data_IF_319231740152
#
_entry.id   IF_319231740152
#
_cell.length_a   1.000
_cell.length_b   1.000
_cell.length_c   1.000
_cell.angle_alpha   90.00
_cell.angle_beta   90.00
_cell.angle_gamma   90.00
#
_symmetry.space_group_name_H-M   'P 1'
#
loop_
_entity.id
_entity.type
_entity.pdbx_description
1 polymer ?
#
# COMPACT_ATOMS: atom_id res chain seq x y z
N UNK A 1 13.00 -51.10 -59.02
CA UNK A 1 12.09 -51.16 -57.75
C UNK A 1 13.14 -50.17 -57.35
N UNK A 2 13.26 -49.28 -56.63
CA UNK A 2 14.33 -48.93 -55.53
C UNK A 2 13.27 -47.72 -54.28
N UNK A 3 13.30 -48.76 -53.36
CA UNK A 3 12.37 -48.65 -52.32
C UNK A 3 13.53 -47.81 -51.14
N UNK A 4 12.90 -46.41 -51.27
CA UNK A 4 13.52 -45.10 -50.37
C UNK A 4 12.66 -45.37 -49.03
N UNK A 5 13.80 -45.47 -48.02
CA UNK A 5 13.40 -45.72 -46.63
C UNK A 5 13.65 -44.18 -46.05
N UNK A 6 12.57 -43.76 -45.69
CA UNK A 6 12.50 -42.39 -45.09
C UNK A 6 12.80 -42.50 -43.41
N UNK A 7 14.23 -42.55 -42.96
CA UNK A 7 14.53 -42.48 -40.96
C UNK A 7 13.52 -41.06 -40.78
N UNK A 8 12.74 -40.92 -40.05
CA UNK A 8 11.94 -39.84 -39.02
C UNK A 8 12.83 -39.64 -37.74
N UNK A 9 13.61 -38.83 -37.41
CA UNK A 9 14.56 -38.11 -36.54
C UNK A 9 13.44 -37.59 -35.43
N UNK A 10 12.84 -38.19 -34.54
CA UNK A 10 12.33 -37.80 -33.47
C UNK A 10 13.10 -36.63 -32.50
N UNK A 11 13.54 -35.85 -32.71
CA UNK A 11 13.98 -34.54 -31.50
C UNK A 11 13.26 -34.56 -30.36
N UNK A 12 13.59 -35.15 -29.18
CA UNK A 12 12.79 -35.30 -28.19
C UNK A 12 13.66 -33.48 -27.51
N UNK A 13 12.85 -32.77 -27.05
CA UNK A 13 13.01 -31.64 -26.95
C UNK A 13 12.67 -31.86 -25.06
N UNK A 14 13.63 -32.08 -24.50
CA UNK A 14 13.45 -31.76 -22.73
C UNK A 14 13.56 -30.73 -22.70
N UNK A 15 12.03 -30.31 -22.24
CA UNK A 15 11.84 -29.02 -21.37
C UNK A 15 12.56 -29.51 -19.97
N UNK A 16 13.50 -28.66 -19.60
CA UNK A 16 13.89 -28.45 -18.19
C UNK A 16 13.16 -27.25 -17.26
N UNK A 17 11.94 -27.61 -16.94
CA UNK A 17 11.44 -26.69 -16.44
C UNK A 17 11.82 -26.53 -15.30
N UNK A 18 13.18 -25.50 -14.67
CA UNK A 18 13.61 -25.07 -13.38
C UNK A 18 12.34 -24.30 -12.86
N UNK A 19 12.09 -25.73 -12.26
CA UNK A 19 10.85 -25.32 -10.80
C UNK A 19 11.61 -24.53 -9.86
N UNK A 20 11.35 -23.10 -10.53
CA UNK A 20 11.45 -21.65 -9.27
C UNK A 20 11.47 -22.07 -8.04
N UNK A 21 12.32 -22.23 -6.99
CA UNK A 21 12.24 -22.69 -5.92
C UNK A 21 11.16 -22.10 -4.96
N UNK A 22 9.80 -22.92 -4.62
CA UNK A 22 9.16 -22.20 -3.56
C UNK A 22 9.31 -20.55 -2.53
N UNK A 23 9.63 -19.76 -2.77
CA UNK A 23 10.08 -18.99 -1.88
C UNK A 23 9.57 -18.89 -0.55
N UNK A 24 10.52 -19.22 0.66
CA UNK A 24 9.77 -19.46 2.42
C UNK A 24 8.84 -18.58 2.31
N UNK A 25 7.48 -18.67 2.61
CA UNK A 25 6.61 -18.37 3.48
C UNK A 25 7.51 -17.32 5.23
N UNK A 26 7.66 -16.19 5.33
CA UNK A 26 8.41 -15.46 5.95
C UNK A 26 7.49 -16.37 7.32
N UNK A 27 8.20 -16.80 8.03
CA UNK A 27 7.39 -17.35 10.14
C UNK A 27 6.23 -16.29 10.71
N UNK A 28 6.58 -14.79 10.21
CA UNK A 28 5.96 -13.86 11.04
C UNK A 28 4.11 -14.28 10.53
N UNK A 29 4.15 -14.27 9.25
CA UNK A 29 2.40 -14.98 8.55
C UNK A 29 1.86 -15.72 9.69
N UNK A 30 2.51 -16.80 9.93
CA UNK A 30 1.78 -17.99 10.56
C UNK A 30 2.57 -18.46 11.92
N UNK A 31 3.52 -17.81 12.82
CA UNK A 31 4.01 -18.32 13.65
C UNK A 31 4.02 -16.99 14.99
N UNK A 32 3.42 -16.93 15.75
CA UNK A 32 3.48 -16.01 16.73
C UNK A 32 4.97 -16.26 17.37
N UNK A 33 5.59 -14.75 18.10
CA UNK A 33 6.29 -14.05 18.18
C UNK A 33 6.64 -15.20 19.90
N UNK A 34 7.75 -15.61 20.15
CA UNK A 34 7.69 -15.93 21.58
C UNK A 34 7.52 -14.62 22.28
N UNK A 35 6.20 -14.82 23.79
CA UNK A 35 6.07 -13.82 24.15
C UNK A 35 7.03 -12.81 25.42
N UNK A 36 6.66 -12.24 25.04
CA UNK A 36 7.87 -11.17 26.67
C UNK A 36 7.05 -10.48 27.03
N UNK A 37 7.22 -10.85 28.49
CA UNK A 37 6.53 -10.07 29.74
C UNK A 37 6.91 -8.61 30.00
N UNK A 38 7.95 -8.32 29.65
CA UNK A 38 7.94 -7.03 29.94
C UNK A 38 7.59 -6.06 29.03
N UNK A 39 7.98 -6.29 27.49
CA UNK A 39 7.37 -5.73 26.53
C UNK A 39 6.41 -6.29 25.25
N UNK A 40 5.03 -6.54 26.22
CA UNK A 40 4.18 -7.10 25.32
C UNK A 40 3.56 -6.67 24.23
N UNK A 41 3.62 -7.09 23.00
CA UNK A 41 2.68 -6.68 22.06
C UNK A 41 1.53 -6.34 22.24
N UNK A 42 1.20 -5.31 22.06
CA UNK A 42 -0.25 -4.47 22.31
C UNK A 42 -1.11 -3.49 21.20
N UNK A 43 -2.51 -3.44 21.41
CA UNK A 43 -3.13 -2.21 20.46
C UNK A 43 -3.62 -1.22 21.25
N UNK A 44 -3.58 -0.42 20.40
CA UNK A 44 -3.47 1.58 21.67
C UNK A 44 -4.24 2.02 20.29
N UNK A 45 -5.76 2.43 20.97
CA UNK A 45 -6.59 3.41 19.51
C UNK A 45 -5.99 4.74 20.00
N UNK A 46 -6.17 5.33 18.76
CA UNK A 46 -5.33 6.64 18.80
C UNK A 46 -6.82 7.53 18.10
N UNK A 47 -5.92 9.08 18.08
CA UNK A 47 -7.22 10.04 18.17
C UNK A 47 -6.15 10.99 18.04
N UNK A 48 -6.27 11.42 16.50
CA UNK A 48 -4.96 11.99 15.69
C UNK A 48 -5.49 13.13 15.08
N UNK A 49 -5.24 14.39 16.10
CA UNK A 49 -5.97 15.74 14.87
C UNK A 49 -5.03 15.99 13.72
N UNK A 50 -5.93 15.68 12.91
CA UNK A 50 -6.18 16.45 11.25
C UNK A 50 -7.14 16.96 10.99
N UNK A 51 -7.06 18.54 10.00
CA UNK A 51 -7.60 18.84 9.58
C UNK A 51 -8.76 20.02 10.58
N UNK A 52 -8.35 20.24 11.84
CA UNK A 52 -9.40 20.40 13.24
C UNK A 52 -10.21 19.27 13.44
N UNK A 53 -10.01 18.10 13.64
CA UNK A 53 -11.00 17.35 13.91
C UNK A 53 -10.01 16.24 14.55
N UNK A 54 -10.61 15.31 15.07
CA UNK A 54 -9.52 14.17 15.32
C UNK A 54 -10.25 12.82 14.93
N UNK A 55 -9.01 12.37 13.84
CA UNK A 55 -9.12 11.04 12.82
C UNK A 55 -9.24 10.13 14.25
N UNK A 56 -9.64 8.80 13.85
CA UNK A 56 -9.61 7.50 14.23
C UNK A 56 -8.50 7.01 13.75
N UNK A 57 -7.76 6.66 14.72
CA UNK A 57 -6.78 4.91 13.88
C UNK A 57 -6.18 3.99 15.19
N UNK A 58 -5.78 3.38 15.10
CA UNK A 58 -4.95 2.32 15.62
C UNK A 58 -3.62 1.30 15.97
N UNK A 59 -3.09 1.58 16.55
CA UNK A 59 -1.87 1.29 16.35
C UNK A 59 -1.44 -0.17 17.05
N UNK A 60 -1.45 -1.20 15.96
CA UNK A 60 -0.25 -2.39 16.51
C UNK A 60 0.60 -2.49 17.28
N UNK A 61 0.98 -2.51 18.14
CA UNK A 61 2.60 -2.12 18.55
C UNK A 61 3.50 -3.69 19.04
N UNK A 62 4.54 -3.70 18.14
CA UNK A 62 5.51 -4.96 18.19
C UNK A 62 5.58 -5.46 19.87
N UNK A 63 5.72 -6.28 19.83
CA UNK A 63 6.26 -7.14 21.36
C UNK A 63 8.16 -6.85 21.10
N UNK A 64 8.64 -6.69 22.42
CA UNK A 64 10.28 -5.64 22.58
C UNK A 64 10.06 -4.79 22.91
N UNK A 65 11.72 -4.21 23.50
CA UNK A 65 11.94 -3.14 24.09
C UNK A 65 11.65 -1.64 23.31
N UNK A 66 11.74 -1.90 21.51
CA UNK A 66 11.83 -0.65 21.08
C UNK A 66 13.26 -0.28 20.64
N UNK A 67 13.54 0.96 20.46
CA UNK A 67 12.17 1.52 19.27
C UNK A 67 12.45 0.94 18.18
N UNK A 68 10.62 0.47 17.71
CA UNK A 68 10.31 -0.20 16.65
C UNK A 68 10.10 0.38 15.54
N UNK A 69 10.50 0.21 13.96
CA UNK A 69 10.26 0.81 12.71
C UNK A 69 9.00 0.43 12.47
N UNK A 70 8.58 1.61 11.83
CA UNK A 70 6.66 1.71 11.86
C UNK A 70 6.19 1.27 10.60
N UNK A 71 5.42 1.15 10.19
CA UNK A 71 4.43 0.56 8.73
C UNK A 71 3.59 1.95 9.10
N UNK A 72 2.71 2.85 8.40
CA UNK A 72 1.71 3.72 8.19
C UNK A 72 0.75 2.89 7.26
N UNK A 73 0.11 2.12 7.20
CA UNK A 73 -0.86 1.54 6.59
C UNK A 73 -1.98 2.07 6.42
N UNK A 74 -2.13 2.43 4.69
CA UNK A 74 -3.56 3.80 4.23
C UNK A 74 -4.43 2.49 3.45
N UNK A 75 -5.82 2.80 4.00
CA UNK A 75 -6.94 1.53 3.37
C UNK A 75 -7.18 2.35 2.38
N UNK A 76 -8.11 1.59 1.07
CA UNK A 76 -8.63 1.74 -0.30
C UNK A 76 -9.77 2.37 0.13
N UNK A 77 -10.65 2.87 -1.06
CA UNK A 77 -11.71 3.41 -0.90
C UNK A 77 -12.92 2.31 -1.09
N UNK A 78 -13.93 2.16 -0.73
CA UNK A 78 -14.32 2.81 0.83
C UNK A 78 -13.99 2.56 2.07
N UNK A 79 -12.79 1.72 1.87
CA UNK A 79 -12.43 0.79 3.04
C UNK A 79 -12.81 -0.28 3.83
N UNK A 80 -13.61 -1.43 3.25
CA UNK A 80 -14.25 -2.40 3.49
C UNK A 80 -12.70 -3.37 3.89
N UNK A 81 -12.14 -3.21 2.71
CA UNK A 81 -10.44 -4.47 2.95
C UNK A 81 -9.46 -3.02 3.84
N UNK A 82 -8.99 -3.51 4.97
CA UNK A 82 -8.16 -2.56 5.71
C UNK A 82 -6.53 -3.71 5.72
N UNK A 83 -6.55 -4.32 5.05
CA UNK A 83 -5.29 -5.45 5.61
C UNK A 83 -4.88 -5.34 6.76
N UNK A 84 -6.11 -5.59 7.35
CA UNK A 84 -5.36 -6.06 9.05
C UNK A 84 -5.17 -7.12 9.08
N UNK A 85 -5.20 -8.46 8.83
CA UNK A 85 -4.66 -9.69 8.37
C UNK A 85 -2.72 -9.38 8.06
N UNK A 86 -2.41 -8.40 7.12
CA UNK A 86 -1.37 -8.00 6.93
C UNK A 86 -0.63 -6.97 8.03
N UNK A 87 -1.70 -6.24 8.31
CA UNK A 87 -1.00 -5.27 9.99
C UNK A 87 -0.87 -6.43 11.33
N UNK A 88 -1.41 -7.44 10.90
CA UNK A 88 -1.12 -8.34 12.14
C UNK A 88 0.45 -9.35 11.58
N UNK A 89 0.73 -9.39 10.83
CA UNK A 89 1.75 -10.05 10.14
C UNK A 89 3.04 -9.33 9.73
N UNK A 90 2.82 -7.99 9.80
CA UNK A 90 3.97 -6.76 9.98
C UNK A 90 4.40 -6.57 11.83
N UNK A 91 3.20 -6.77 12.21
CA UNK A 91 3.65 -6.80 13.92
C UNK A 91 4.35 -7.82 14.32
N UNK A 92 4.03 -9.05 13.46
CA UNK A 92 4.60 -10.13 14.77
C UNK A 92 6.21 -10.25 13.26
N UNK A 93 6.71 -9.48 12.86
CA UNK A 93 8.02 -9.22 11.99
C UNK A 93 8.65 -8.60 13.06
N UNK A 94 8.03 -7.57 13.99
CA UNK A 94 8.58 -6.67 14.33
C UNK A 94 9.02 -5.23 14.21
N UNK A 95 7.32 -5.02 13.90
CA UNK A 95 7.23 -3.61 13.05
C UNK A 95 5.75 -3.03 13.53
N UNK A 96 5.69 -1.88 14.10
CA UNK A 96 4.83 -1.37 14.44
C UNK A 96 4.00 -0.53 13.76
N UNK A 97 2.55 -1.20 13.30
CA UNK A 97 1.32 -0.78 12.34
C UNK A 97 0.72 0.02 12.84
N UNK A 98 0.49 1.47 12.44
CA UNK A 98 -0.55 2.32 12.49
C UNK A 98 -1.52 2.25 11.44
N UNK A 99 -3.07 1.77 11.46
CA UNK A 99 -3.57 2.40 10.91
C UNK A 99 -4.82 3.61 11.15
N UNK A 100 -5.70 4.08 10.27
CA UNK A 100 -6.26 5.00 10.90
C UNK A 100 -7.49 5.62 9.36
N UNK A 101 -8.39 5.71 10.07
CA UNK A 101 -9.77 6.25 9.01
C UNK A 101 -9.28 7.70 8.33
N UNK A 102 -9.48 7.89 7.01
CA UNK A 102 -9.57 9.55 6.55
C UNK A 102 -10.55 10.20 7.16
N UNK A 103 -10.31 11.42 7.40
CA UNK A 103 -12.14 12.35 7.63
C UNK A 103 -13.25 11.62 6.75
N UNK A 104 -14.21 11.66 7.75
CA UNK A 104 -15.41 11.27 7.36
C UNK A 104 -15.82 10.13 6.66
N UNK A 105 -14.62 9.20 7.11
CA UNK A 105 -14.99 7.62 7.08
C UNK A 105 -14.61 7.05 8.03
N UNK A 106 -15.43 6.19 8.05
CA UNK A 106 -15.57 4.68 9.30
C UNK A 106 -15.30 5.45 10.58
N UNK A 107 -16.14 6.73 10.88
CA UNK A 107 -16.36 6.97 12.18
C UNK A 107 -15.43 8.34 12.71
N UNK A 108 -14.36 8.31 11.66
CA UNK A 108 -13.96 9.83 11.91
C UNK A 108 -14.27 10.80 11.86
N UNK A 109 -14.65 12.62 12.60
CA UNK A 109 -15.39 12.84 11.94
C UNK A 109 -15.10 13.81 10.90
N UNK A 110 -15.55 14.85 10.39
CA UNK A 110 -15.70 15.57 8.93
C UNK A 110 -15.74 15.00 7.83
N UNK A 111 -15.61 15.69 6.66
CA UNK A 111 -16.66 15.34 5.32
C UNK A 111 -15.42 15.00 4.51
N UNK A 112 -15.33 13.36 3.98
CA UNK A 112 -14.62 12.60 3.30
C UNK A 112 -14.61 13.48 1.71
N UNK A 113 -13.11 13.59 1.50
CA UNK A 113 -12.49 14.12 0.51
C UNK A 113 -11.30 13.57 0.02
N UNK A 114 -10.94 13.48 -1.19
CA UNK A 114 -9.02 13.00 -1.86
C UNK A 114 -8.20 13.91 -0.89
N UNK A 115 -8.41 14.80 -1.13
CA UNK A 115 -7.12 16.51 -0.87
C UNK A 115 -7.35 15.57 0.67
N UNK A 116 -8.46 15.37 1.27
CA UNK A 116 -8.40 15.28 2.79
C UNK A 116 -7.89 13.88 2.98
N UNK A 117 -7.74 13.11 2.16
CA UNK A 117 -6.98 11.36 2.77
C UNK A 117 -5.31 11.63 2.48
N UNK A 118 -4.95 12.70 1.74
CA UNK A 118 -3.54 13.40 1.58
C UNK A 118 -3.15 14.04 2.90
N UNK A 119 -3.68 14.90 3.63
CA UNK A 119 -3.78 15.77 4.58
C UNK A 119 -3.83 15.27 5.35
N UNK A 120 -4.37 14.22 5.78
CA UNK A 120 -4.66 13.33 6.60
C UNK A 120 -3.68 11.86 7.15
N UNK A 121 -3.00 11.40 5.66
CA UNK A 121 -1.66 10.43 5.72
C UNK A 121 -0.33 11.53 6.44
N UNK A 122 -0.11 13.06 5.94
CA UNK A 122 0.64 13.93 6.28
C UNK A 122 0.75 14.19 8.21
N UNK A 123 -0.84 14.46 8.65
CA UNK A 123 -1.17 14.80 9.82
C UNK A 123 -0.38 13.54 10.61
N UNK A 124 -0.87 12.18 10.24
CA UNK A 124 -0.70 11.12 10.72
C UNK A 124 1.05 10.88 10.84
N UNK A 125 1.45 11.22 9.72
CA UNK A 125 2.95 11.22 9.40
C UNK A 125 3.86 11.79 11.14
N UNK A 126 3.10 13.42 11.19
CA UNK A 126 3.99 14.15 12.05
C UNK A 126 3.30 13.84 13.31
N UNK A 127 1.93 13.07 13.38
CA UNK A 127 2.15 13.14 14.93
C UNK A 127 2.76 11.69 15.31
N UNK A 128 2.85 10.83 14.54
CA UNK A 128 3.99 9.95 14.80
C UNK A 128 5.29 10.23 15.28
N UNK A 129 6.12 11.45 14.10
CA UNK A 129 7.47 11.87 14.74
C UNK A 129 7.23 13.09 15.98
N UNK A 130 6.05 13.06 16.42
CA UNK A 130 6.52 13.80 17.58
C UNK A 130 7.18 13.14 18.84
N UNK A 131 7.65 13.52 19.87
CA UNK A 131 8.61 13.19 20.62
C UNK A 131 7.58 12.07 21.64
N UNK A 132 6.82 12.67 22.13
CA UNK A 132 6.22 12.18 23.02
C UNK A 132 5.11 10.72 22.48
N UNK A 133 4.82 11.02 21.39
CA UNK A 133 3.92 10.09 20.50
C UNK A 133 4.62 8.81 20.30
N UNK A 134 5.81 9.24 19.60
CA UNK A 134 7.49 7.47 19.72
C UNK A 134 7.46 7.17 20.71
N UNK A 135 7.73 8.06 21.83
CA UNK A 135 8.16 7.39 23.28
C UNK A 135 6.88 6.53 23.64
N UNK A 136 5.54 7.07 23.51
CA UNK A 136 4.10 6.30 24.41
C UNK A 136 4.02 5.03 23.21
N UNK A 137 4.57 5.30 21.74
CA UNK A 137 4.32 3.98 21.19
C UNK A 137 5.71 3.30 21.14
N UNK A 138 6.55 3.63 21.82
CA UNK A 138 8.20 2.58 21.45
C UNK A 138 8.56 2.65 20.61
N UNK A 139 8.71 3.46 19.47
CA UNK A 139 8.37 3.68 18.05
C UNK A 139 10.06 4.70 17.50
N UNK A 140 10.43 4.22 16.58
CA UNK A 140 11.87 4.86 15.60
C UNK A 140 10.82 5.58 14.50
N UNK A 141 10.57 7.21 15.30
CA UNK A 141 10.33 8.32 14.09
C UNK A 141 10.46 8.49 12.54
N UNK A 142 12.10 8.03 13.09
CA UNK A 142 13.04 8.05 11.75
C UNK A 142 12.86 6.93 10.85
N UNK A 143 12.41 5.68 11.21
CA UNK A 143 12.36 4.45 10.61
C UNK A 143 10.54 4.49 10.07
N UNK A 144 9.83 4.81 9.38
CA UNK A 144 8.57 5.19 9.19
C UNK A 144 8.36 4.29 7.39
N UNK A 145 7.83 3.45 6.74
CA UNK A 145 7.45 3.49 5.73
C UNK A 145 6.36 3.47 5.63
N UNK A 146 5.44 3.75 4.60
CA UNK A 146 4.50 3.51 4.11
C UNK A 146 3.88 2.37 2.98
N UNK A 147 2.90 1.95 3.77
CA UNK A 147 2.06 0.77 2.57
C UNK A 147 0.74 0.92 2.52
N UNK A 148 0.10 1.24 1.24
CA UNK A 148 -1.68 1.72 1.21
C UNK A 148 -2.05 0.94 -0.23
N UNK A 149 -3.00 0.34 -0.34
CA UNK A 149 -3.97 -0.48 -0.95
C UNK A 149 -4.99 0.58 -1.47
N UNK A 150 -5.12 0.54 -3.09
CA UNK A 150 -5.94 0.58 -4.12
C UNK A 150 -5.97 2.59 -4.01
N UNK A 151 -6.96 3.11 -3.38
CA UNK A 151 -6.78 4.53 -2.84
C UNK A 151 -5.80 4.67 -2.39
N UNK A 152 -5.29 3.65 -0.80
CA UNK A 152 -4.35 4.18 0.05
C UNK A 152 -3.04 4.03 -1.10
N UNK A 153 -2.73 3.47 -1.56
CA UNK A 153 -1.54 3.25 -3.02
C UNK A 153 -1.95 4.47 -3.64
N UNK A 154 -2.29 5.13 -3.87
CA UNK A 154 -2.28 6.47 -4.07
C UNK A 154 -1.83 7.70 -3.10
N UNK A 155 -2.76 7.58 -1.99
CA UNK A 155 -2.27 8.03 -1.07
C UNK A 155 -0.96 8.23 -0.39
N UNK A 156 -0.19 6.74 -1.01
CA UNK A 156 1.24 6.15 -0.51
C UNK A 156 2.21 6.88 -1.39
N UNK A 157 1.74 6.98 -2.69
CA UNK A 157 2.99 7.23 -3.97
C UNK A 157 2.36 8.99 -3.71
N UNK A 158 1.89 9.53 -3.41
CA UNK A 158 1.65 11.12 -3.51
C UNK A 158 2.37 11.80 -2.32
N UNK A 159 2.24 11.17 -0.99
CA UNK A 159 2.89 11.35 0.24
C UNK A 159 4.29 10.84 0.14
N UNK A 160 4.74 10.18 -0.59
CA UNK A 160 6.09 9.72 -0.35
C UNK A 160 7.04 10.76 -1.27
N UNK A 161 6.17 11.45 -3.07
CA UNK A 161 6.82 12.16 -3.34
C UNK A 161 7.24 13.40 -2.81
N UNK A 162 6.51 13.92 -1.55
CA UNK A 162 7.23 15.70 -1.19
C UNK A 162 7.68 14.54 0.33
N UNK A 163 7.34 13.91 0.99
CA UNK A 163 8.18 13.23 2.26
C UNK A 163 9.70 12.44 2.27
N UNK A 164 10.49 12.82 1.75
CA UNK A 164 11.85 12.24 1.72
C UNK A 164 12.41 11.61 2.66
N UNK A 165 11.83 12.09 4.25
CA UNK A 165 12.20 11.25 5.45
C UNK A 165 11.70 9.40 5.64
N UNK A 166 10.47 9.62 4.86
CA UNK A 166 9.88 8.24 4.48
C UNK A 166 11.40 6.95 4.11
N UNK A 167 11.38 5.81 4.58
CA UNK A 167 12.64 5.01 4.51
C UNK A 167 12.06 4.04 3.55
N UNK A 168 10.20 4.14 2.87
CA UNK A 168 10.14 3.20 1.79
C UNK A 168 8.53 3.24 1.70
N UNK A 169 8.22 3.30 0.51
CA UNK A 169 6.55 3.33 0.37
C UNK A 169 6.04 2.06 -0.63
N UNK A 170 5.41 1.08 -0.31
CA UNK A 170 4.56 0.43 -0.86
C UNK A 170 3.17 0.79 -1.48
N UNK A 171 2.98 0.22 -2.38
CA UNK A 171 1.50 0.37 -3.70
C UNK A 171 1.06 -0.91 -3.89
N UNK A 172 0.16 -1.31 -3.50
CA UNK A 172 -0.98 -2.42 -3.81
C UNK A 172 -1.82 -1.98 -4.23
N UNK A 173 -1.87 -2.43 -5.48
CA UNK A 173 -3.19 -2.23 -6.74
C UNK A 173 -3.84 -1.10 -6.64
N UNK A 174 -2.79 -0.19 -7.29
CA UNK A 174 -2.89 1.42 -7.03
C UNK A 174 -3.93 1.84 -7.56
N UNK A 175 -5.24 2.56 -7.16
CA UNK A 175 -5.85 3.49 -7.83
C UNK A 175 -5.64 4.88 -8.51
N UNK A 176 -5.44 5.22 -9.28
CA UNK A 176 -4.90 6.47 -10.00
C UNK A 176 -5.87 7.58 -9.57
N UNK A 177 -6.45 8.51 -8.83
CA UNK A 177 -7.29 9.30 -9.00
C UNK A 177 -7.15 10.08 -9.90
N UNK A 178 -5.84 10.71 -10.48
CA UNK A 178 -6.07 11.83 -11.35
C UNK A 178 -5.89 11.17 -12.65
N UNK A 179 -5.94 9.84 -13.04
CA UNK A 179 -6.40 9.32 -14.14
C UNK A 179 -8.00 8.87 -14.63
N UNK A 180 -8.72 9.07 -13.25
CA UNK A 180 -10.29 8.33 -13.22
C UNK A 180 -10.59 10.17 -13.20
N UNK A 181 -10.06 10.88 -12.65
CA UNK A 181 -10.67 12.45 -13.12
C UNK A 181 -10.70 12.95 -14.28
N UNK A 182 -9.91 12.18 -15.20
CA UNK A 182 -9.82 12.38 -17.05
C UNK A 182 -10.48 11.52 -17.74
N UNK A 183 -11.51 11.14 -16.72
CA UNK A 183 -12.78 10.48 -17.28
C UNK A 183 -13.73 11.57 -17.71
N UNK A 184 -14.75 10.89 -18.68
CA UNK A 184 -16.43 11.70 -18.74
C UNK A 184 -16.87 11.39 -17.12
N UNK A 185 -17.47 12.93 -16.79
CA UNK A 185 -17.78 13.16 -15.34
C UNK A 185 -18.92 11.83 -15.00
N UNK A 186 -19.66 11.49 -15.62
CA UNK A 186 -20.99 10.50 -15.45
C UNK A 186 -20.26 8.99 -15.21
N UNK A 187 -19.33 9.46 -15.82
CA UNK A 187 -18.32 7.42 -15.68
C UNK A 187 -17.20 7.61 -14.72
N UNK A 188 -17.10 9.01 -14.45
CA UNK A 188 -16.19 8.74 -12.95
C UNK A 188 -17.28 9.42 -11.87
N UNK A 189 -18.24 9.35 -11.90
CA UNK A 189 -18.85 9.16 -10.64
C UNK A 189 -19.76 7.85 -10.47
N UNK A 190 -20.37 7.24 -11.59
CA UNK A 190 -20.43 5.76 -11.23
C UNK A 190 -19.74 5.02 -11.01
N UNK A 191 -18.39 5.47 -11.21
CA UNK A 191 -17.16 4.60 -10.85
C UNK A 191 -16.94 4.83 -9.10
N UNK A 192 -17.18 5.82 -8.60
CA UNK A 192 -17.03 6.23 -7.74
C UNK A 192 -18.46 5.78 -6.99
N UNK A 193 -19.23 5.84 -7.25
CA UNK A 193 -20.74 5.45 -6.42
C UNK A 193 -20.73 3.86 -6.25
N UNK A 194 -19.81 3.33 -7.50
CA UNK A 194 -19.99 1.68 -6.84
C UNK A 194 -19.38 1.12 -5.90
N UNK A 195 -18.68 1.71 -5.44
CA UNK A 195 -17.52 1.61 -4.03
C UNK A 195 -18.68 1.09 -3.30
N UNK A 196 -19.99 1.53 -3.17
CA UNK A 196 -20.55 0.97 -1.41
C UNK A 196 -20.13 2.41 -0.57
N UNK A 197 -20.58 3.65 -0.70
CA UNK A 197 -20.28 4.93 0.12
C UNK A 197 -20.73 5.21 1.34
N UNK A 198 -21.62 3.85 1.74
CA UNK A 198 -22.28 4.30 2.69
C UNK A 198 -20.99 4.41 4.08
N UNK A 199 -20.08 4.02 4.27
CA UNK A 199 -19.04 4.52 5.38
C UNK A 199 -18.23 5.98 5.27
N UNK A 200 -19.12 6.51 4.23
CA UNK A 200 -18.42 7.94 3.83
C UNK A 200 -19.28 8.87 4.00
N UNK A 201 -18.82 9.92 4.63
CA UNK A 201 -19.80 11.02 5.20
C UNK A 201 -19.49 12.15 4.39
N UNK A 202 -20.81 13.11 3.80
CA UNK A 202 -20.96 14.49 3.18
C UNK A 202 -20.23 14.06 1.83
N UNK A 203 -20.08 13.08 0.95
CA UNK A 203 -19.80 12.30 -0.25
C UNK A 203 -20.89 11.54 -0.88
N UNK A 204 -20.35 11.73 -2.25
CA UNK A 204 -21.60 10.96 -3.36
C UNK A 204 -20.41 10.88 -4.12
N UNK A 205 -20.52 10.08 -5.08
CA UNK A 205 -19.99 9.54 -6.48
C UNK A 205 -19.87 11.26 -7.11
N UNK A 206 -20.45 11.82 -7.46
CA UNK A 206 -20.61 12.95 -8.41
C UNK A 206 -19.74 14.33 -7.49
N UNK A 207 -19.62 14.37 -6.27
CA UNK A 207 -18.83 15.28 -5.73
C UNK A 207 -17.01 14.28 -5.81
N UNK A 208 -17.01 13.40 -5.90
CA UNK A 208 -15.51 12.93 -5.87
C UNK A 208 -15.37 12.91 -7.49
N UNK A 209 -16.15 12.82 -8.14
CA UNK A 209 -15.88 12.83 -9.90
C UNK A 209 -15.33 14.58 -9.96
N UNK A 210 -16.06 15.40 -9.60
CA UNK A 210 -15.98 16.77 -9.31
C UNK A 210 -14.38 16.87 -8.84
N UNK A 211 -14.46 16.57 -7.62
CA UNK A 211 -13.09 16.88 -6.93
C UNK A 211 -11.96 15.88 -7.61
N UNK A 212 -11.80 14.84 -8.48
CA UNK A 212 -10.99 14.35 -9.59
C UNK A 212 -10.62 14.79 -10.47
N UNK A 213 -11.82 15.72 -11.17
CA UNK A 213 -11.38 16.56 -12.33
C UNK A 213 -10.88 17.70 -12.01
N UNK A 214 -11.22 18.38 -11.08
CA UNK A 214 -10.52 19.95 -10.76
C UNK A 214 -9.33 19.26 -10.54
N UNK A 215 -8.95 18.19 -9.86
CA UNK A 215 -7.59 17.67 -9.51
C UNK A 215 -6.89 16.84 -10.24
N UNK A 216 -7.50 16.37 -11.31
CA UNK A 216 -6.51 15.43 -12.09
C UNK A 216 -5.19 15.35 -12.11
N UNK A 217 -4.29 17.18 -12.35
CA UNK A 217 -3.11 16.96 -12.16
C UNK A 217 -2.19 16.71 -11.32
N UNK A 218 -3.06 17.30 -10.07
CA UNK A 218 -2.12 17.02 -8.74
C UNK A 218 -2.49 16.08 -8.70
N UNK A 219 -3.34 15.14 -8.76
CA UNK A 219 -4.07 13.77 -8.20
C UNK A 219 -3.44 12.31 -9.18
N UNK A 220 -2.68 12.70 -10.18
CA UNK A 220 -1.67 11.57 -11.06
C UNK A 220 -0.43 11.55 -10.37
N UNK A 221 -0.67 10.18 -9.88
CA UNK A 221 0.68 9.98 -9.10
C UNK A 221 1.81 9.26 -10.35
N UNK A 222 1.25 9.74 -11.54
CA UNK A 222 2.48 9.06 -12.70
C UNK A 222 3.39 10.77 -12.73
N UNK A 223 2.73 11.46 -12.58
CA UNK A 223 3.31 12.50 -12.90
C UNK A 223 4.13 13.31 -11.88
N UNK A 224 4.08 11.78 -10.74
CA UNK A 224 4.71 12.49 -9.03
C UNK A 224 5.80 11.53 -9.28
N UNK A 225 6.38 10.55 -10.27
CA UNK A 225 7.04 9.76 -10.48
C UNK A 225 8.84 10.31 -10.14
N UNK A 226 9.31 11.59 -10.93
CA UNK A 226 10.07 12.06 -10.92
C UNK A 226 10.57 12.34 -9.60
N UNK A 227 9.75 12.45 -8.42
CA UNK A 227 9.87 13.23 -7.37
C UNK A 227 10.37 11.90 -5.94
N UNK A 228 10.48 10.62 -7.33
CA UNK A 228 10.00 9.62 -6.50
C UNK A 228 11.93 8.80 -6.59
N UNK A 229 12.55 9.12 -7.18
CA UNK A 229 13.38 8.37 -7.79
C UNK A 229 14.18 8.28 -6.19
N UNK A 230 14.47 9.21 -5.13
CA UNK A 230 15.10 8.54 -3.68
C UNK A 230 14.56 7.71 -3.37
N UNK A 231 13.24 7.03 -3.07
CA UNK A 231 12.25 6.34 -2.13
C UNK A 231 12.63 5.22 -2.94
N UNK A 232 12.72 4.18 -1.65
CA UNK A 232 12.68 2.58 -1.69
C UNK A 232 11.17 2.27 -2.25
N UNK A 233 10.61 2.44 -3.32
CA UNK A 233 9.37 2.10 -3.96
C UNK A 233 9.45 0.98 -4.32
N UNK A 234 8.16 -0.25 -3.78
CA UNK A 234 7.61 -1.33 -4.00
C UNK A 234 5.99 -0.99 -4.63
N UNK A 235 6.02 -1.73 -5.92
CA UNK A 235 4.73 -1.09 -6.85
C UNK A 235 4.28 -3.16 -7.28
N UNK A 236 2.80 -2.98 -6.08
CA UNK A 236 2.42 -4.71 -6.60
C UNK A 236 1.07 -4.55 -7.36
N UNK A 237 1.23 -5.03 -8.16
CA UNK A 237 -0.09 -4.85 -9.07
C UNK A 237 -1.00 -6.30 -9.18
N UNK A 238 -1.74 -6.48 -9.78
CA UNK A 238 -2.81 -7.77 -9.91
C UNK A 238 -3.88 -7.49 -11.02
N UNK A 239 -4.62 -8.65 -11.55
CA UNK A 239 -5.64 -8.43 -12.66
C UNK A 239 -6.66 -7.85 -12.60
N UNK A 240 -6.90 -6.86 -11.71
CA UNK A 240 -7.67 -5.94 -11.42
C UNK A 240 -8.13 -4.33 -11.95
N UNK A 241 -7.36 -4.35 -13.19
CA UNK A 241 -7.26 -2.93 -14.22
C UNK A 241 -6.59 -1.78 -13.80
N UNK A 242 -6.15 -1.88 -12.76
CA UNK A 242 -5.31 -0.62 -12.37
C UNK A 242 -3.62 -1.18 -12.66
N UNK A 243 -3.27 -2.21 -12.76
CA UNK A 243 -2.03 -2.21 -13.29
C UNK A 243 -1.55 -1.32 -14.44
N UNK A 244 -1.94 -0.87 -15.56
CA UNK A 244 -1.68 -0.19 -16.74
C UNK A 244 -1.11 1.38 -15.86
N UNK A 245 -1.45 2.09 -15.23
CA UNK A 245 -0.89 3.08 -13.98
C UNK A 245 -0.07 3.27 -13.59
N UNK A 246 0.21 2.21 -12.73
CA UNK A 246 1.16 1.61 -12.01
C UNK A 246 2.19 1.10 -12.46
N UNK A 247 1.99 0.71 -13.64
CA UNK A 247 3.03 0.06 -15.16
C UNK A 247 3.79 2.12 -15.30
N UNK A 248 2.86 2.20 -15.76
CA UNK A 248 2.84 4.25 -15.86
C UNK A 248 4.11 4.74 -15.29
N UNK A 249 3.63 4.72 -13.71
CA UNK A 249 4.48 5.43 -12.78
C UNK A 249 5.48 4.49 -12.87
N UNK A 250 5.98 3.12 -12.71
CA UNK A 250 7.49 2.94 -12.56
C UNK A 250 8.13 3.11 -13.73
N UNK A 251 7.51 3.28 -14.90
CA UNK A 251 7.87 3.48 -15.99
C UNK A 251 8.72 5.07 -15.56
N UNK A 252 8.03 5.88 -15.19
CA UNK A 252 8.38 7.62 -14.98
C UNK A 252 9.24 7.43 -14.18
N UNK A 253 9.18 6.84 -13.12
CA UNK A 253 10.25 6.73 -12.28
C UNK A 253 11.80 6.41 -12.56
N UNK A 254 11.84 5.01 -13.19
CA UNK A 254 12.77 4.90 -14.23
C UNK A 254 13.29 5.66 -14.85
N UNK A 255 12.61 6.49 -15.60
CA UNK A 255 13.17 7.19 -16.83
C UNK A 255 13.77 8.34 -16.50
N UNK A 256 13.03 8.78 -14.77
CA UNK A 256 13.81 9.57 -14.11
C UNK A 256 14.92 9.72 -13.05
N UNK A 257 15.43 8.33 -13.43
CA UNK A 257 16.89 7.82 -13.28
C UNK A 257 16.38 6.71 -11.48
N UNK A 258 14.88 6.88 -11.05
CA UNK A 258 15.23 5.98 -9.91
C UNK A 258 15.60 4.68 -10.01
N UNK A 259 16.27 4.21 -8.83
CA UNK A 259 16.95 2.91 -8.50
C UNK A 259 16.35 2.06 -8.03
N UNK A 260 15.69 2.54 -6.91
CA UNK A 260 15.19 1.82 -5.52
C UNK A 260 13.84 1.43 -5.56
N UNK A 261 13.52 0.89 -6.90
CA UNK A 261 12.29 0.33 -7.60
C UNK A 261 12.18 -0.74 -7.51
N UNK A 262 11.19 -1.35 -6.88
CA UNK A 262 10.35 -3.18 -7.28
C UNK A 262 9.25 -3.50 -7.94
N UNK A 263 8.98 -4.04 -8.93
CA UNK A 263 7.32 -4.36 -9.41
C UNK A 263 7.65 -5.53 -9.07
N UNK A 264 6.13 -6.37 -8.68
CA UNK A 264 5.74 -7.35 -8.52
C UNK A 264 4.34 -7.54 -9.18
N UNK A 265 4.07 -8.68 -10.19
CA UNK A 265 2.55 -8.20 -10.63
C UNK A 265 1.81 -9.95 -10.03
N UNK A 266 1.08 -10.61 -9.68
CA UNK A 266 0.35 -11.38 -9.20
C UNK A 266 -1.14 -11.43 -10.00
N UNK A 267 -1.34 -12.89 -10.52
CA UNK A 267 -2.77 -13.27 -11.14
C UNK A 267 -4.02 -13.08 -9.63
N UNK A 268 -4.47 -12.42 -9.70
CA UNK A 268 -4.87 -12.16 -8.21
C UNK A 268 -6.83 -11.14 -8.71
N UNK A 269 -7.62 -10.98 -7.42
CA UNK A 269 -8.42 -9.93 -7.70
C UNK A 269 -7.75 -8.85 -6.77
N UNK A 270 -9.02 -7.79 -6.89
CA UNK A 270 -7.80 -6.26 -6.42
C UNK A 270 -7.67 -6.59 -4.83
N UNK A 271 -8.58 -7.33 -4.20
CA UNK A 271 -8.80 -7.31 -2.58
C UNK A 271 -7.08 -8.50 -2.56
N UNK A 272 -7.06 -9.16 -3.44
CA UNK A 272 -5.71 -9.96 -3.20
C UNK A 272 -6.70 -11.48 -2.62
N UNK A 273 -7.54 -11.55 -2.79
CA UNK A 273 -8.44 -12.65 -1.73
C UNK A 273 -8.21 -14.02 -1.84
N UNK A 274 -7.46 -14.72 -2.93
CA UNK A 274 -6.88 -15.85 -3.17
C UNK A 274 -5.31 -15.79 -2.66
N UNK A 275 -4.77 -14.69 -2.74
CA UNK A 275 -3.07 -14.55 -2.74
C UNK A 275 -2.55 -13.73 -0.99
N UNK A 276 -3.57 -13.73 -0.24
CA UNK A 276 -3.71 -13.39 0.95
C UNK A 276 -1.71 -13.30 1.51
N UNK A 277 -1.86 -14.74 1.73
CA UNK A 277 -0.27 -14.95 2.10
C UNK A 277 0.96 -14.66 1.49
N UNK A 278 0.66 -14.69 -0.02
CA UNK A 278 1.94 -14.00 -1.13
C UNK A 278 1.71 -12.95 -0.97
N UNK A 279 0.77 -11.98 -0.69
CA UNK A 279 1.07 -10.24 -0.26
C UNK A 279 1.49 -10.45 0.82
N UNK A 280 1.67 -10.86 1.92
CA UNK A 280 2.09 -10.66 3.06
C UNK A 280 3.39 -10.68 2.76
N UNK A 281 3.82 -12.06 2.53
CA UNK A 281 5.42 -12.63 1.75
C UNK A 281 6.20 -11.33 1.05
N UNK A 282 5.03 -10.95 0.27
CA UNK A 282 6.44 -10.15 -0.45
C UNK A 282 6.20 -8.40 0.27
N UNK A 283 5.76 -8.28 1.07
CA UNK A 283 5.36 -6.84 1.87
C UNK A 283 6.52 -6.84 3.14
N UNK A 284 6.46 -8.16 4.05
CA UNK A 284 7.76 -8.67 4.81
C UNK A 284 9.08 -8.82 4.78
N UNK A 285 9.04 -9.24 3.06
CA UNK A 285 10.28 -9.12 2.80
C UNK A 285 10.90 -7.99 2.46
N UNK A 286 10.18 -7.20 1.59
CA UNK A 286 10.35 -6.01 1.36
C UNK A 286 11.00 -4.91 2.28
N UNK A 287 10.03 -5.12 3.47
CA UNK A 287 10.44 -4.19 5.04
C UNK A 287 11.57 -4.79 5.49
N UNK A 288 11.97 -6.39 5.20
CA UNK A 288 12.99 -6.68 5.77
C UNK A 288 14.40 -6.06 4.93
N UNK A 289 14.33 -5.73 3.51
CA UNK A 289 14.77 -5.39 2.70
C UNK A 289 15.75 -3.43 3.02
N UNK A 290 14.95 -2.89 3.57
CA UNK A 290 14.75 -1.55 4.13
C UNK A 290 15.76 -1.25 5.63
N UNK A 291 16.26 -2.88 6.15
CA UNK A 291 17.26 -2.57 7.35
C UNK A 291 16.05 -2.51 8.81
N UNK A 292 16.43 -3.27 9.26
CA UNK A 292 15.84 -3.12 11.14
C UNK A 292 16.87 -2.32 11.54
#
# INVERSE_FOLDING_TARGET
MKTWIIALAALAIAATGQAAAAQEVPAAIFTDPVRDAAHPARMEVLHIPSGGVAINGLAYVAAGAGPHPVVLLCHGLPGHEKNLDLAQAIRRAGWTVVTFNYRGSWGSPGSYRFANDLEDADAVLAWLRTPANAARLGIDPKRIAMVGHSLGGWVTALTAAHDPALIGAAMISPGNIGFLGRMPRDTAAGFFAANGLEALADTSGTIMADEAIAHADAFDFVKAGPRLTGTNLFVLTSDDGFAPEADRLAAAVKAAGGKKLSTVHVATDHGWSDRRIRLESEIIRWLDGLGR
#
